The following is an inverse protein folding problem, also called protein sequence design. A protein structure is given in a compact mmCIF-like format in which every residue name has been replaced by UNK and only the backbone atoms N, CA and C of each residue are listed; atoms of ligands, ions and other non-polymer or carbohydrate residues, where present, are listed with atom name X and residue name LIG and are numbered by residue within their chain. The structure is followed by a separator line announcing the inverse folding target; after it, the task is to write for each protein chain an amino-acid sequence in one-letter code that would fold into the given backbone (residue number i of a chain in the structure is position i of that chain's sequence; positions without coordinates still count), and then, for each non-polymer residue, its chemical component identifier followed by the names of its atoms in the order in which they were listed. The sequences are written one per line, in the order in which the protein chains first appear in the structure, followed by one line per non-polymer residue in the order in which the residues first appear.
data_IF_894514196275
#
_entry.id   IF_894514196275
#
_cell.length_a   1.000
_cell.length_b   1.000
_cell.length_c   1.000
_cell.angle_alpha   90.00
_cell.angle_beta   90.00
_cell.angle_gamma   90.00
#
_symmetry.space_group_name_H-M   'P 1'
#
loop_
_entity.id
_entity.type
_entity.pdbx_description
1 polymer ?
#
# COMPACT_ATOMS: atom_id res chain seq x y z
N UNK A 1 -20.18 26.62 -5.91
CA UNK A 1 -19.11 26.69 -6.29
C UNK A 1 -17.88 25.33 -5.73
N UNK A 2 -17.59 24.51 -6.31
CA UNK A 2 -16.68 23.12 -5.41
C UNK A 2 -15.12 23.77 -5.87
N UNK A 3 -14.53 24.33 -5.07
CA UNK A 3 -13.62 25.09 -4.68
C UNK A 3 -12.55 23.52 -5.02
N UNK A 4 -11.89 24.06 -6.27
CA UNK A 4 -10.93 23.33 -6.98
C UNK A 4 -9.96 22.85 -5.96
N UNK A 5 -9.68 22.04 -5.15
CA UNK A 5 -8.63 21.98 -3.90
C UNK A 5 -7.33 20.87 -5.14
N UNK A 6 -6.61 21.72 -5.72
CA UNK A 6 -5.64 20.79 -6.19
C UNK A 6 -4.79 20.63 -5.46
N UNK A 7 -5.05 19.92 -4.03
CA UNK A 7 -3.66 19.41 -3.77
C UNK A 7 -4.42 18.19 -2.33
N UNK A 8 -5.62 18.31 -3.12
CA UNK A 8 -6.26 17.12 -1.65
C UNK A 8 -6.36 15.30 -2.55
N UNK A 9 -6.08 14.22 -2.18
CA UNK A 9 -6.40 13.13 -2.32
C UNK A 9 -7.91 12.53 -2.89
N UNK A 10 -8.03 11.85 -4.14
CA UNK A 10 -9.50 12.01 -4.33
C UNK A 10 -9.97 10.65 -3.15
N UNK A 11 -11.51 10.83 -3.05
CA UNK A 11 -11.78 9.39 -2.23
C UNK A 11 -11.53 8.83 -2.39
N UNK A 12 -11.05 8.01 -3.59
CA UNK A 12 -10.54 6.40 -4.19
C UNK A 12 -9.08 6.49 -3.95
N UNK A 13 -8.20 7.56 -3.60
CA UNK A 13 -6.96 7.31 -3.30
C UNK A 13 -6.44 7.58 -2.05
N UNK A 14 -7.48 8.51 -1.02
CA UNK A 14 -7.74 7.90 0.23
C UNK A 14 -8.28 6.78 1.16
N UNK A 15 -9.12 6.06 0.19
CA UNK A 15 -9.77 5.09 0.39
C UNK A 15 -8.57 3.89 0.08
N UNK A 16 -7.98 3.61 -1.13
CA UNK A 16 -6.93 3.41 -0.93
C UNK A 16 -5.47 3.44 0.09
N UNK A 17 -5.34 4.29 0.24
CA UNK A 17 -4.65 4.69 1.76
C UNK A 17 -5.14 4.01 3.03
N UNK A 18 -6.10 4.06 3.11
CA UNK A 18 -7.05 3.58 4.20
C UNK A 18 -6.67 1.86 4.42
N UNK A 19 -6.53 1.34 3.20
CA UNK A 19 -6.61 -0.09 3.15
C UNK A 19 -5.01 -0.55 2.99
N UNK A 20 -3.93 0.05 2.27
CA UNK A 20 -2.41 -0.23 2.74
C UNK A 20 -2.41 0.22 4.22
N UNK A 21 -2.83 1.30 4.93
CA UNK A 21 -2.60 1.26 6.82
C UNK A 21 -2.92 -0.02 7.17
N UNK A 22 -4.27 -0.39 6.75
CA UNK A 22 -5.10 -1.69 7.66
C UNK A 22 -3.47 -2.92 7.39
N UNK A 23 -3.51 -2.97 5.87
CA UNK A 23 -2.19 -4.16 5.35
C UNK A 23 -1.29 -4.09 5.99
N UNK A 24 -0.41 -3.05 5.99
CA UNK A 24 0.70 -3.00 6.74
C UNK A 24 0.68 -2.70 8.37
N UNK A 25 -0.81 -2.87 8.97
CA UNK A 25 -0.54 -2.68 10.51
C UNK A 25 -1.45 -3.55 11.17
N UNK A 26 -2.36 -4.88 10.19
CA UNK A 26 -2.42 -6.12 10.84
C UNK A 26 -1.41 -6.51 12.03
N UNK A 27 -2.01 -7.56 12.42
CA UNK A 27 -1.19 -8.70 13.35
C UNK A 27 -0.66 -9.96 12.29
N UNK A 28 0.45 -9.51 11.96
CA UNK A 28 0.91 -10.51 10.66
C UNK A 28 2.29 -11.23 11.45
N UNK A 29 2.96 -12.34 10.94
CA UNK A 29 3.92 -13.15 11.27
C UNK A 29 4.92 -13.10 10.07
N UNK A 30 5.70 -12.14 10.11
CA UNK A 30 6.93 -11.88 9.01
C UNK A 30 8.44 -13.33 9.70
N UNK A 31 8.52 -13.75 10.65
CA UNK A 31 9.75 -14.09 11.25
C UNK A 31 9.72 -15.20 10.04
N UNK A 32 10.85 -15.49 10.23
CA UNK A 32 12.29 -16.78 9.05
C UNK A 32 11.13 -17.84 9.10
N UNK A 33 10.50 -18.44 10.14
CA UNK A 33 9.32 -19.80 9.83
C UNK A 33 8.62 -19.25 10.11
N UNK A 34 7.54 -18.17 9.55
CA UNK A 34 6.21 -17.58 10.01
C UNK A 34 5.97 -17.41 8.70
N UNK A 35 4.43 -17.59 8.83
CA UNK A 35 3.99 -17.02 7.46
C UNK A 35 2.89 -15.94 7.59
N UNK A 36 3.25 -15.10 6.70
CA UNK A 36 2.93 -13.48 6.71
C UNK A 36 1.07 -13.90 5.57
N UNK A 37 0.30 -12.94 6.63
CA UNK A 37 -1.04 -13.17 6.50
C UNK A 37 -1.64 -12.92 4.73
N UNK A 38 -2.83 -13.84 4.84
CA UNK A 38 -2.79 -14.31 2.92
C UNK A 38 -3.38 -13.45 2.07
N UNK A 39 -3.56 -11.94 2.54
CA UNK A 39 -3.64 -10.61 1.91
C UNK A 39 -2.32 -10.39 0.84
N UNK A 40 -0.95 -11.07 1.27
CA UNK A 40 0.00 -10.79 0.97
C UNK A 40 0.01 -12.05 -0.61
N UNK A 41 0.37 -10.87 -1.87
CA UNK A 41 0.38 -11.65 -3.04
C UNK A 41 1.35 -12.75 -2.37
N UNK A 42 1.11 -14.00 -3.41
CA UNK A 42 2.50 -15.03 -3.67
C UNK A 42 2.13 -16.17 -4.59
N UNK A 43 1.25 -15.31 -5.30
CA UNK A 43 0.58 -16.08 -6.01
C UNK A 43 1.02 -15.58 -7.72
N UNK A 44 0.69 -14.37 -7.73
CA UNK A 44 -0.46 -13.78 -9.20
C UNK A 44 1.11 -13.26 -10.14
N UNK A 45 2.37 -13.35 -9.65
CA UNK A 45 3.64 -12.27 -10.55
C UNK A 45 4.59 -13.25 -10.75
N UNK A 46 4.72 -13.95 -11.88
CA UNK A 46 5.61 -14.93 -11.72
C UNK A 46 7.17 -13.71 -12.99
N UNK A 47 8.31 -13.86 -12.02
CA UNK A 47 9.01 -15.24 -11.56
C UNK A 47 9.08 -14.72 -9.79
N UNK A 48 8.70 -13.64 -9.15
CA UNK A 48 8.45 -13.00 -8.30
C UNK A 48 7.57 -13.84 -7.37
N UNK A 49 6.83 -14.81 -8.10
CA UNK A 49 6.10 -15.84 -7.10
C UNK A 49 6.34 -16.80 -5.82
N UNK A 50 7.02 -16.18 -5.30
CA UNK A 50 6.95 -16.89 -3.64
C UNK A 50 7.17 -16.25 -2.79
N UNK A 51 7.41 -14.55 -2.72
CA UNK A 51 7.89 -14.30 -1.25
C UNK A 51 6.63 -12.59 -1.05
N UNK A 52 6.23 -12.63 -0.19
CA UNK A 52 4.87 -11.77 0.26
C UNK A 52 5.76 -10.31 0.25
N UNK A 53 7.24 -10.38 0.29
CA UNK A 53 7.59 -8.97 0.38
C UNK A 53 7.62 -8.43 -0.50
N UNK A 54 7.27 -9.22 -1.84
CA UNK A 54 7.60 -8.59 -2.85
C UNK A 54 6.12 -7.23 -3.18
N UNK A 55 5.19 -8.15 -2.69
CA UNK A 55 3.66 -7.57 -2.46
C UNK A 55 4.36 -6.39 -1.91
N UNK A 56 4.70 -6.24 -0.44
CA UNK A 56 4.65 -5.07 0.36
C UNK A 56 5.22 -4.31 -0.29
N UNK A 57 6.78 -4.13 -0.96
CA UNK A 57 7.18 -2.98 -1.75
C UNK A 57 6.51 -2.99 -3.14
N UNK A 58 6.07 -3.42 -3.68
CA UNK A 58 4.68 -2.95 -4.88
C UNK A 58 3.81 -2.39 -4.12
N UNK A 59 3.23 -1.65 -3.47
CA UNK A 59 2.38 -1.79 -2.33
C UNK A 59 2.49 -0.25 -2.08
N UNK A 60 3.92 -0.50 -2.05
CA UNK A 60 4.70 0.71 -1.09
C UNK A 60 4.40 2.19 -2.52
N UNK A 61 4.40 1.88 -3.76
CA UNK A 61 5.27 2.54 -5.12
C UNK A 61 3.83 3.81 -5.30
N UNK A 62 2.32 3.21 -4.69
CA UNK A 62 2.02 4.34 -4.65
C UNK A 62 1.37 5.67 -3.36
N UNK A 63 2.09 5.21 -2.08
CA UNK A 63 2.87 5.82 -1.19
C UNK A 63 3.34 7.42 -1.82
N UNK A 64 4.47 6.54 -3.03
CA UNK A 64 5.17 8.17 -3.16
C UNK A 64 4.62 8.97 -4.60
N UNK A 65 3.69 8.24 -5.25
CA UNK A 65 2.75 8.97 -5.90
C UNK A 65 1.82 9.83 -5.25
N UNK A 66 1.63 9.51 -3.86
CA UNK A 66 0.15 9.95 -3.17
C UNK A 66 0.91 11.86 -2.25
N UNK A 67 2.65 11.07 -2.15
CA UNK A 67 3.46 11.96 -1.55
C UNK A 67 3.61 13.22 -1.95
N UNK A 68 3.62 12.86 -3.20
CA UNK A 68 4.09 13.85 -4.35
C UNK A 68 2.41 14.56 -4.55
N UNK A 69 1.26 14.59 -4.47
CA UNK A 69 0.43 15.22 -4.41
C UNK A 69 0.14 15.64 -3.03
N UNK A 70 0.27 15.44 -1.82
CA UNK A 70 -0.29 16.15 -0.72
C UNK A 70 1.05 16.88 -0.10
N UNK A 71 0.77 18.46 0.41
CA UNK A 71 1.76 19.03 0.30
C UNK A 71 2.65 18.89 1.93
N UNK A 72 1.90 18.29 2.53
CA UNK A 72 1.84 17.87 4.28
C UNK A 72 3.42 16.67 4.56
N UNK A 73 3.09 16.10 3.14
CA UNK A 73 4.53 15.01 3.13
C UNK A 73 5.52 15.39 2.78
N UNK A 74 5.96 16.29 2.22
CA UNK A 74 7.19 16.97 1.65
C UNK A 74 8.08 17.74 2.83
#
# INVERSE_FOLDING_TARGET
MRKNSTHLLSERAQGWLRFLWRKATTEDDWSEDGEPHPWWDRYSTAPMMNFPRFDLSESSYAIGLMADMTPAWR
#
